data_IF_981026238602
#
_entry.id   IF_981026238602
#
_cell.length_a   1.000
_cell.length_b   1.000
_cell.length_c   1.000
_cell.angle_alpha   90.00
_cell.angle_beta   90.00
_cell.angle_gamma   90.00
#
_symmetry.space_group_name_H-M   'P 1'
#
loop_
_entity.id
_entity.type
_entity.pdbx_description
1 polymer ?
#
# COMPACT_ATOMS: atom_id res chain seq x y z
N UNK A 1 -40.18 -42.46 38.22
CA UNK A 1 -40.12 -42.70 36.79
C UNK A 1 -40.48 -41.79 36.28
N UNK A 2 -39.40 -40.65 35.84
CA UNK A 2 -39.32 -39.24 35.10
C UNK A 2 -38.71 -39.30 33.85
N UNK A 3 -39.56 -39.67 32.76
CA UNK A 3 -38.98 -39.37 31.30
C UNK A 3 -38.24 -38.20 30.63
N UNK A 4 -37.10 -37.91 30.94
CA UNK A 4 -36.23 -37.01 30.27
C UNK A 4 -36.57 -36.78 28.41
N UNK A 5 -37.25 -36.40 27.83
CA UNK A 5 -37.63 -36.16 26.75
C UNK A 5 -35.67 -35.16 26.38
N UNK A 6 -35.10 -35.81 25.52
CA UNK A 6 -33.92 -35.34 24.58
C UNK A 6 -34.09 -35.22 23.05
N UNK A 7 -34.85 -34.10 22.80
CA UNK A 7 -35.02 -33.43 21.96
C UNK A 7 -34.68 -32.19 21.02
N UNK A 8 -33.18 -31.69 22.11
CA UNK A 8 -32.67 -30.28 21.75
C UNK A 8 -31.06 -30.44 20.94
N UNK A 9 -31.12 -30.92 20.16
CA UNK A 9 -29.40 -31.09 19.53
C UNK A 9 -29.39 -31.28 18.46
N UNK A 10 -30.45 -30.99 17.55
CA UNK A 10 -30.23 -31.00 16.03
C UNK A 10 -30.44 -29.27 15.03
N UNK A 11 -30.75 -28.74 15.69
CA UNK A 11 -30.67 -27.09 15.27
C UNK A 11 -29.31 -26.69 14.99
N UNK A 12 -28.42 -26.83 15.14
CA UNK A 12 -27.56 -25.76 14.93
C UNK A 12 -26.51 -26.22 13.84
N UNK A 13 -26.89 -27.13 12.94
CA UNK A 13 -25.68 -27.14 11.64
C UNK A 13 -26.48 -26.60 10.37
N UNK A 14 -27.31 -26.10 10.57
CA UNK A 14 -28.01 -25.43 9.08
C UNK A 14 -27.52 -24.07 8.71
N UNK A 15 -27.26 -23.24 10.12
CA UNK A 15 -27.20 -21.93 9.86
C UNK A 15 -25.95 -21.52 9.10
N UNK A 16 -24.06 -22.41 9.30
CA UNK A 16 -23.45 -21.80 8.45
C UNK A 16 -23.30 -22.07 7.38
N UNK A 17 -24.50 -22.98 6.65
CA UNK A 17 -24.44 -23.66 5.78
C UNK A 17 -24.78 -22.52 4.17
N UNK A 18 -26.10 -22.05 4.75
CA UNK A 18 -26.56 -20.94 4.18
C UNK A 18 -25.28 -19.25 3.69
N UNK A 19 -24.83 -19.03 4.17
CA UNK A 19 -23.53 -18.11 4.73
C UNK A 19 -22.28 -18.84 3.54
N UNK A 20 -22.30 -19.54 3.46
CA UNK A 20 -21.14 -20.18 2.22
C UNK A 20 -21.74 -19.89 0.97
N UNK A 21 -23.10 -20.27 0.68
CA UNK A 21 -23.69 -20.41 -0.63
C UNK A 21 -23.68 -19.23 -1.20
N UNK A 22 -24.15 -18.04 0.25
CA UNK A 22 -24.35 -16.92 -0.69
C UNK A 22 -23.68 -16.07 -1.25
N UNK A 23 -22.21 -16.44 -0.48
CA UNK A 23 -20.85 -15.71 -0.80
C UNK A 23 -20.53 -16.20 -2.41
N UNK A 24 -20.83 -17.58 -2.88
CA UNK A 24 -20.48 -17.73 -4.12
C UNK A 24 -21.52 -17.20 -4.94
N UNK A 25 -22.84 -17.27 -5.24
CA UNK A 25 -23.93 -16.58 -5.68
C UNK A 25 -23.40 -15.07 -6.13
N UNK A 26 -22.61 -14.23 -5.16
CA UNK A 26 -22.38 -12.97 -5.37
C UNK A 26 -21.17 -13.27 -5.95
N UNK A 27 -20.43 -14.15 -5.84
CA UNK A 27 -19.09 -13.86 -6.49
C UNK A 27 -19.28 -14.48 -7.76
N UNK A 28 -20.18 -15.36 -8.33
CA UNK A 28 -20.78 -15.69 -9.59
C UNK A 28 -21.38 -14.37 -10.96
N UNK A 29 -21.85 -13.63 -9.41
CA UNK A 29 -23.15 -12.67 -10.29
C UNK A 29 -21.78 -11.38 -10.85
N UNK A 30 -20.81 -11.16 -9.63
CA UNK A 30 -19.82 -10.20 -10.00
C UNK A 30 -18.76 -10.77 -11.25
N UNK A 31 -18.43 -12.16 -11.74
CA UNK A 31 -17.81 -12.56 -12.64
C UNK A 31 -18.54 -12.43 -13.99
N UNK A 32 -20.28 -12.84 -14.05
CA UNK A 32 -21.05 -12.68 -14.95
C UNK A 32 -21.27 -10.85 -15.25
N UNK A 33 -21.41 -10.51 -14.65
CA UNK A 33 -21.40 -8.86 -14.68
C UNK A 33 -19.93 -8.24 -15.58
N UNK A 34 -18.67 -8.43 -14.87
CA UNK A 34 -17.54 -8.37 -15.64
C UNK A 34 -17.25 -8.90 -17.00
N UNK A 35 -17.30 -9.98 -17.09
CA UNK A 35 -17.83 -11.06 -18.66
C UNK A 35 -18.75 -10.23 -19.20
N UNK A 36 -19.69 -9.69 -19.29
CA UNK A 36 -21.01 -9.11 -19.96
C UNK A 36 -19.77 -7.58 -20.48
N UNK A 37 -19.29 -6.51 -19.46
CA UNK A 37 -18.35 -5.51 -20.09
C UNK A 37 -17.32 -6.12 -20.91
N UNK A 38 -16.35 -6.98 -20.57
CA UNK A 38 -15.04 -7.68 -21.46
C UNK A 38 -15.72 -8.13 -22.47
N UNK A 39 -16.77 -9.20 -22.86
CA UNK A 39 -17.04 -9.80 -23.86
C UNK A 39 -17.29 -8.62 -25.10
N UNK A 40 -16.97 -9.35 -26.77
CA UNK A 40 -16.89 -8.60 -27.78
C UNK A 40 -18.54 -8.40 -28.11
N UNK A 41 -19.48 -7.47 -27.94
CA UNK A 41 -20.48 -7.16 -28.47
C UNK A 41 -20.35 -7.11 -30.34
N UNK A 42 -20.18 -8.09 -30.60
CA UNK A 42 -20.51 -8.00 -32.14
C UNK A 42 -21.73 -8.09 -32.23
N UNK A 43 -22.34 -6.80 -33.06
CA UNK A 43 -23.98 -6.88 -33.80
C UNK A 43 -23.87 -7.97 -34.86
N UNK A 44 -24.57 -8.79 -34.95
CA UNK A 44 -24.61 -9.66 -36.31
C UNK A 44 -24.50 -8.49 -38.10
N UNK A 45 -23.07 -9.17 -38.14
CA UNK A 45 -22.56 -8.64 -39.38
C UNK A 45 -21.15 -7.27 -39.00
N UNK A 46 -20.99 -6.88 -37.96
CA UNK A 46 -20.43 -5.66 -37.66
C UNK A 46 -19.14 -6.38 -36.92
N UNK A 47 -18.19 -5.40 -36.99
CA UNK A 47 -16.85 -5.58 -36.18
C UNK A 47 -16.93 -6.17 -35.15
N UNK A 48 -16.13 -6.69 -34.46
CA UNK A 48 -16.31 -6.78 -33.05
C UNK A 48 -15.98 -5.49 -32.09
N UNK A 49 -17.07 -5.11 -31.66
CA UNK A 49 -16.92 -3.80 -31.00
C UNK A 49 -16.53 -3.63 -29.68
N UNK A 50 -15.08 -3.72 -28.93
CA UNK A 50 -15.00 -3.66 -27.60
C UNK A 50 -15.73 -2.80 -26.81
N UNK A 51 -16.53 -2.65 -25.84
CA UNK A 51 -16.65 -1.74 -25.02
C UNK A 51 -15.55 -0.96 -23.77
N UNK A 52 -14.89 -2.11 -23.66
CA UNK A 52 -13.28 -1.65 -22.87
C UNK A 52 -12.16 -1.51 -23.84
N UNK A 53 -11.29 -0.67 -23.27
CA UNK A 53 -9.49 -0.28 -23.73
C UNK A 53 -9.41 -2.11 -24.43
N UNK A 54 -8.48 -1.88 -25.59
CA UNK A 54 -7.96 -3.13 -25.59
C UNK A 54 -6.88 -3.95 -24.78
N UNK A 55 -6.41 -2.65 -24.20
CA UNK A 55 -5.45 -3.15 -22.84
C UNK A 55 -5.77 -4.00 -21.85
N UNK A 56 -7.27 -3.31 -21.12
CA UNK A 56 -7.97 -4.33 -20.21
C UNK A 56 -8.46 -5.66 -20.40
N UNK A 57 -8.87 -5.40 -22.34
CA UNK A 57 -9.48 -7.22 -22.44
C UNK A 57 -8.04 -8.03 -22.33
N UNK A 58 -7.55 -7.51 -22.48
CA UNK A 58 -5.46 -8.21 -23.02
C UNK A 58 -5.69 -8.82 -21.45
N UNK A 59 -5.73 -7.70 -19.81
CA UNK A 59 -5.33 -7.94 -18.99
C UNK A 59 -6.77 -9.12 -18.25
N UNK A 60 -7.70 -8.61 -18.87
CA UNK A 60 -8.98 -9.82 -18.35
C UNK A 60 -8.82 -11.07 -18.90
N UNK A 61 -8.13 -11.06 -19.75
CA UNK A 61 -8.03 -12.85 -20.45
C UNK A 61 -6.65 -13.59 -19.59
N UNK A 62 -5.79 -12.47 -19.24
CA UNK A 62 -4.61 -13.30 -17.81
C UNK A 62 -4.52 -13.02 -16.93
N UNK A 63 -5.28 -12.37 -16.18
CA UNK A 63 -5.57 -12.17 -15.01
C UNK A 63 -6.62 -13.65 -14.00
N UNK A 64 -6.76 -13.56 -12.97
CA UNK A 64 -7.73 -13.91 -12.14
C UNK A 64 -8.96 -13.05 -11.87
N UNK A 65 -9.82 -13.71 -13.03
CA UNK A 65 -11.46 -13.14 -13.52
C UNK A 65 -12.42 -12.94 -11.88
N UNK A 66 -11.83 -13.64 -10.96
CA UNK A 66 -12.62 -13.77 -10.10
C UNK A 66 -12.13 -12.20 -9.57
N UNK A 67 -10.57 -11.86 -8.74
CA UNK A 67 -10.25 -10.84 -8.26
C UNK A 67 -10.72 -9.72 -8.83
N UNK A 68 -10.72 -9.11 -10.84
CA UNK A 68 -10.80 -8.32 -11.22
C UNK A 68 -12.51 -8.27 -11.00
N UNK A 69 -13.41 -9.09 -10.65
CA UNK A 69 -14.60 -9.02 -11.03
C UNK A 69 -15.11 -8.21 -9.49
N UNK A 70 -14.01 -8.64 -8.47
CA UNK A 70 -14.21 -8.04 -7.01
C UNK A 70 -13.83 -6.53 -6.97
N UNK A 71 -12.70 -6.08 -7.90
CA UNK A 71 -12.45 -5.16 -8.00
C UNK A 71 -13.29 -4.13 -8.79
N UNK A 72 -14.18 -4.96 -9.38
CA UNK A 72 -15.43 -4.09 -9.87
C UNK A 72 -16.47 -3.89 -9.54
N UNK A 73 -17.10 -4.69 -8.79
CA UNK A 73 -18.10 -4.52 -7.77
C UNK A 73 -17.53 -3.72 -7.21
N UNK A 74 -16.44 -3.95 -6.24
CA UNK A 74 -15.92 -2.29 -4.85
C UNK A 74 -15.91 -0.96 -5.94
N UNK A 75 -15.91 -1.60 -7.04
CA UNK A 75 -16.39 0.32 -7.83
C UNK A 75 -17.58 0.72 -7.52
N UNK A 76 -18.79 -0.26 -7.49
CA UNK A 76 -20.27 -0.33 -7.79
C UNK A 76 -20.54 -0.71 -8.97
N UNK A 77 -19.97 -1.54 -9.84
CA UNK A 77 -19.99 -1.83 -11.31
C UNK A 77 -20.11 -0.47 -12.10
N UNK A 78 -19.25 0.56 -11.80
CA UNK A 78 -19.20 1.80 -12.74
C UNK A 78 -18.04 1.44 -13.70
N UNK A 79 -17.99 1.69 -14.71
CA UNK A 79 -17.21 0.84 -15.94
C UNK A 79 -15.95 1.94 -15.69
N UNK A 80 -16.61 3.94 -15.82
CA UNK A 80 -15.38 4.64 -15.63
C UNK A 80 -14.18 4.73 -14.59
N UNK A 81 -15.25 4.39 -13.48
CA UNK A 81 -14.05 4.46 -12.11
C UNK A 81 -13.79 3.37 -11.94
N UNK A 82 -13.82 1.69 -12.53
CA UNK A 82 -13.56 0.50 -12.77
C UNK A 82 -11.74 1.01 -13.82
N UNK A 83 -12.51 1.76 -15.25
CA UNK A 83 -10.79 1.90 -15.93
C UNK A 83 -10.08 2.78 -15.23
N UNK A 84 -10.37 3.74 -14.52
CA UNK A 84 -9.61 5.05 -14.51
C UNK A 84 -8.91 4.07 -13.20
N UNK A 85 -9.45 3.34 -11.97
CA UNK A 85 -8.79 2.54 -11.30
C UNK A 85 -7.66 1.54 -11.74
N UNK A 86 -7.97 0.49 -12.92
CA UNK A 86 -6.80 -0.22 -13.51
C UNK A 86 -5.61 0.85 -14.14
N UNK A 87 -6.36 1.79 -14.85
CA UNK A 87 -5.00 2.76 -15.23
C UNK A 87 -4.02 2.63 -14.23
N UNK A 88 -4.38 3.55 -13.22
CA UNK A 88 -3.93 3.98 -11.91
C UNK A 88 -2.74 2.43 -11.68
N UNK A 89 -3.61 1.61 -11.15
CA UNK A 89 -2.65 0.02 -11.15
C UNK A 89 -1.78 -0.11 -12.25
N UNK A 90 -1.85 -0.53 -13.14
CA UNK A 90 -0.99 -0.48 -14.98
C UNK A 90 0.02 0.26 -14.35
N UNK A 91 -0.05 2.11 -14.54
CA UNK A 91 0.78 2.60 -14.64
C UNK A 91 1.71 2.40 -13.07
N UNK A 92 1.33 2.29 -12.18
CA UNK A 92 2.03 1.97 -10.58
C UNK A 92 2.89 0.79 -10.87
N UNK A 93 2.16 -0.39 -11.72
CA UNK A 93 3.13 -1.55 -11.63
C UNK A 93 4.48 -1.24 -12.62
N UNK A 94 3.98 -0.65 -14.03
CA UNK A 94 5.29 -0.15 -14.59
C UNK A 94 6.20 0.93 -13.93
N UNK A 95 5.56 1.82 -13.42
CA UNK A 95 6.29 2.90 -12.60
C UNK A 95 7.19 2.09 -11.42
N UNK A 96 6.56 1.13 -10.88
CA UNK A 96 7.52 0.11 -9.74
C UNK A 96 8.39 -1.39 -10.53
N UNK A 97 8.05 -0.84 -11.60
CA UNK A 97 9.02 -2.40 -13.06
C UNK A 97 10.48 -1.39 -12.61
N UNK A 98 11.16 -2.17 -11.64
CA UNK A 98 12.79 -2.03 -11.76
C UNK A 98 13.27 -3.41 -12.95
N UNK A 99 13.90 -2.53 -14.25
CA UNK A 99 14.67 -3.11 -14.58
C UNK A 99 16.12 -2.99 -14.04
N UNK A 100 16.63 -4.13 -13.56
CA UNK A 100 17.85 -4.42 -13.27
C UNK A 100 19.09 -4.82 -14.68
N UNK A 101 19.50 -3.45 -14.88
CA UNK A 101 20.51 -4.12 -15.91
C UNK A 101 21.62 -4.30 -15.35
N UNK A 102 22.85 -5.47 -15.72
CA UNK A 102 24.00 -5.55 -15.08
C UNK A 102 25.35 -5.66 -16.51
N UNK A 103 26.02 -5.28 -16.10
CA UNK A 103 27.23 -5.37 -17.10
C UNK A 103 28.63 -4.78 -16.93
N UNK A 104 29.65 -4.61 -17.65
CA UNK A 104 30.61 -3.87 -17.09
C UNK A 104 31.13 -2.57 -18.03
N UNK A 105 31.81 -1.57 -17.16
CA UNK A 105 31.60 -0.04 -17.64
C UNK A 105 32.85 0.38 -17.13
N UNK A 106 33.34 0.85 -17.88
CA UNK A 106 34.82 1.81 -17.70
C UNK A 106 34.04 3.12 -16.69
N UNK A 107 34.92 3.79 -16.33
CA UNK A 107 34.34 5.47 -15.55
C UNK A 107 33.91 5.95 -16.37
N UNK A 108 34.29 6.18 -17.84
CA UNK A 108 33.69 7.12 -19.17
C UNK A 108 31.91 6.54 -19.30
N UNK A 109 32.22 4.93 -20.00
CA UNK A 109 30.54 4.49 -19.77
C UNK A 109 29.75 5.06 -18.65
N UNK A 110 30.18 4.81 -17.45
CA UNK A 110 29.33 5.57 -16.45
C UNK A 110 28.90 6.54 -16.57
N UNK A 111 29.79 7.43 -17.01
CA UNK A 111 29.29 9.07 -17.04
C UNK A 111 28.20 9.29 -18.31
N UNK A 112 28.51 8.28 -19.42
CA UNK A 112 28.51 8.82 -20.55
C UNK A 112 26.91 8.17 -20.68
N UNK A 113 26.65 6.70 -20.88
CA UNK A 113 26.06 6.03 -20.77
C UNK A 113 25.32 6.46 -19.80
N UNK A 114 25.67 5.77 -18.49
CA UNK A 114 24.76 5.69 -17.44
C UNK A 114 24.24 7.22 -16.66
N UNK A 115 24.70 8.44 -17.30
CA UNK A 115 24.98 9.85 -17.13
C UNK A 115 24.95 9.79 -14.96
N UNK A 116 26.13 8.90 -14.87
CA UNK A 116 26.23 9.11 -13.32
C UNK A 116 27.08 10.49 -13.18
N UNK A 117 26.83 10.86 -12.38
CA UNK A 117 27.52 12.13 -11.28
C UNK A 117 29.12 11.19 -11.12
N UNK A 118 30.18 12.09 -10.79
CA UNK A 118 31.65 11.80 -10.33
C UNK A 118 31.13 11.06 -8.79
N UNK A 119 30.46 11.63 -8.11
CA UNK A 119 30.94 11.22 -6.79
C UNK A 119 29.97 9.96 -6.60
N UNK A 120 28.91 9.65 -7.05
CA UNK A 120 28.49 8.04 -7.53
C UNK A 120 29.12 7.03 -8.21
N UNK A 121 29.91 7.34 -9.10
CA UNK A 121 30.86 7.12 -9.90
C UNK A 121 32.04 6.44 -8.70
N UNK A 122 32.85 7.15 -8.07
CA UNK A 122 33.39 6.84 -7.29
C UNK A 122 33.00 6.32 -5.98
N UNK A 123 31.90 6.14 -5.01
CA UNK A 123 31.13 5.52 -4.70
C UNK A 123 31.19 3.85 -4.93
N UNK A 124 30.64 4.09 -6.33
CA UNK A 124 31.13 2.63 -7.14
C UNK A 124 32.06 1.85 -6.96
N UNK A 125 33.09 2.64 -8.20
CA UNK A 125 34.41 2.19 -7.60
C UNK A 125 35.09 1.44 -6.45
N UNK A 126 34.54 2.76 -5.34
CA UNK A 126 34.95 1.95 -4.02
C UNK A 126 34.71 1.18 -3.63
N UNK A 127 32.88 0.07 -4.09
CA UNK A 127 32.90 -0.82 -3.52
C UNK A 127 33.07 -2.15 -4.49
N UNK A 128 33.38 -1.86 -5.62
CA UNK A 128 34.36 -2.59 -6.58
C UNK A 128 36.34 -2.64 -6.00
N UNK A 129 36.67 -1.79 -5.69
CA UNK A 129 37.79 -2.37 -4.83
C UNK A 129 38.15 -3.04 -3.69
N UNK A 130 36.67 -3.04 -3.20
CA UNK A 130 36.50 -4.46 -1.77
C UNK A 130 36.65 -5.79 -2.42
N UNK A 131 36.91 -5.75 -3.80
CA UNK A 131 36.77 -7.15 -4.00
C UNK A 131 37.05 -6.71 -5.89
N UNK A 132 38.38 -7.33 -5.69
CA UNK A 132 38.74 -6.42 -7.34
C UNK A 132 39.15 -7.91 -8.39
N UNK A 133 38.96 -8.81 -7.25
CA UNK A 133 39.09 -10.17 -8.60
C UNK A 133 38.04 -10.56 -9.05
N UNK A 134 36.63 -10.11 -8.38
CA UNK A 134 35.27 -10.28 -8.95
C UNK A 134 34.70 -9.15 -9.73
N UNK A 135 34.98 -7.94 -9.46
CA UNK A 135 34.44 -6.84 -9.63
C UNK A 135 34.81 -5.75 -10.39
N UNK A 136 36.14 -6.29 -10.72
CA UNK A 136 37.51 -5.03 -11.76
C UNK A 136 37.87 -6.22 -12.66
N UNK A 137 37.53 -5.51 -14.33
CA UNK A 137 38.37 -6.15 -15.27
C UNK A 137 39.39 -5.70 -16.15
N UNK A 138 40.10 -5.55 -15.75
CA UNK A 138 41.61 -4.78 -16.97
C UNK A 138 41.55 -6.04 -18.05
N UNK A 139 41.26 -4.80 -19.04
CA UNK A 139 41.40 -5.52 -20.70
C UNK A 139 42.90 -5.91 -20.29
N UNK A 140 43.28 -7.46 -20.77
CA UNK A 140 44.76 -7.91 -20.37
C UNK A 140 44.59 -7.92 -22.04
N UNK A 141 44.61 -7.46 -22.91
CA UNK A 141 44.43 -7.28 -24.04
C UNK A 141 45.83 -6.43 -25.29
N UNK A 142 47.07 -6.97 -24.90
CA UNK A 142 48.05 -6.75 -25.52
C UNK A 142 48.46 -5.06 -25.66
N UNK A 143 47.92 -4.22 -25.23
CA UNK A 143 48.96 -2.68 -25.23
C UNK A 143 49.82 -2.89 -23.80
N UNK A 144 51.19 -2.66 -24.76
CA UNK A 144 52.06 -1.84 -23.56
C UNK A 144 52.00 -0.74 -22.60
N UNK A 145 50.85 -0.52 -23.02
CA UNK A 145 50.45 0.71 -22.12
C UNK A 145 48.94 0.83 -21.52
N UNK A 146 49.30 0.86 -19.94
CA UNK A 146 48.12 0.16 -19.17
C UNK A 146 46.56 0.08 -19.92
N UNK A 147 45.39 -1.31 -20.11
CA UNK A 147 44.06 -1.35 -20.23
C UNK A 147 43.45 -0.12 -19.45
N UNK A 148 42.38 0.18 -19.59
CA UNK A 148 41.10 0.77 -19.12
C UNK A 148 40.70 -0.24 -18.09
N UNK A 149 40.26 -0.30 -16.94
CA UNK A 149 39.74 -0.64 -15.69
C UNK A 149 38.34 -0.65 -16.36
N UNK A 150 37.85 -1.39 -16.69
CA UNK A 150 36.04 -1.66 -16.30
C UNK A 150 35.75 -2.34 -14.87
N UNK A 151 34.56 -2.05 -14.69
CA UNK A 151 33.70 -2.47 -13.05
C UNK A 151 32.44 -2.89 -13.14
N UNK A 152 32.45 -3.73 -12.73
CA UNK A 152 30.98 -4.59 -12.62
C UNK A 152 30.06 -3.57 -11.87
N UNK A 153 28.55 -3.17 -12.50
CA UNK A 153 28.28 -2.59 -12.15
C UNK A 153 26.66 -2.52 -12.18
N UNK A 154 25.59 -2.83 -11.34
CA UNK A 154 24.51 -3.46 -11.09
C UNK A 154 23.66 -2.06 -11.06
N UNK A 155 22.52 -1.44 -12.56
CA UNK A 155 22.13 -0.94 -12.20
C UNK A 155 20.32 -1.05 -12.06
N UNK A 156 19.85 -0.49 -11.42
CA UNK A 156 18.47 -0.43 -11.00
C UNK A 156 17.91 0.79 -11.17
N UNK A 157 16.89 0.33 -12.86
CA UNK A 157 16.47 1.91 -13.09
C UNK A 157 14.86 1.37 -12.26
N UNK A 158 14.14 2.02 -11.96
CA UNK A 158 12.85 1.97 -11.50
C UNK A 158 11.89 2.85 -12.36
N UNK A 159 10.64 1.93 -13.08
CA UNK A 159 10.33 2.73 -14.87
C UNK A 159 10.10 3.70 -14.38
N UNK A 160 9.19 4.86 -13.27
CA UNK A 160 9.14 5.77 -13.23
C UNK A 160 10.27 7.22 -13.80
N UNK A 161 11.70 6.11 -13.15
CA UNK A 161 12.83 7.42 -14.02
C UNK A 161 13.41 7.09 -15.52
N UNK A 162 13.10 5.79 -16.25
CA UNK A 162 12.84 5.99 -17.44
C UNK A 162 11.86 6.99 -18.44
N UNK A 163 10.57 6.51 -17.92
CA UNK A 163 9.85 7.24 -18.63
C UNK A 163 9.91 9.00 -18.23
N UNK A 164 10.35 9.29 -17.71
CA UNK A 164 10.90 10.70 -16.93
C UNK A 164 12.17 11.37 -18.03
N UNK A 165 13.02 10.50 -18.52
CA UNK A 165 14.26 10.41 -19.00
C UNK A 165 13.58 10.77 -20.59
N UNK A 166 12.58 9.68 -21.02
CA UNK A 166 12.27 9.74 -22.24
C UNK A 166 11.26 11.38 -22.74
N UNK A 167 10.53 10.99 -21.43
CA UNK A 167 9.86 12.67 -21.83
C UNK A 167 10.90 13.78 -21.90
N UNK A 168 11.85 14.07 -21.31
CA UNK A 168 13.30 15.19 -21.06
C UNK A 168 13.53 15.20 -22.23
N UNK A 169 13.72 13.83 -23.18
CA UNK A 169 14.48 13.85 -24.55
C UNK A 169 13.33 14.58 -25.28
N UNK A 170 12.05 14.12 -25.03
CA UNK A 170 10.90 14.54 -26.29
C UNK A 170 10.88 16.30 -26.37
N UNK A 171 11.01 16.68 -24.78
CA UNK A 171 11.02 18.11 -24.28
C UNK A 171 12.23 18.46 -25.25
N UNK A 172 13.81 18.07 -24.91
CA UNK A 172 14.72 19.12 -26.04
C UNK A 172 14.76 18.62 -27.35
N UNK A 173 13.69 17.92 -27.85
CA UNK A 173 13.06 17.98 -29.34
C UNK A 173 12.65 18.76 -29.78
N UNK A 174 11.55 19.66 -28.76
CA UNK A 174 10.92 20.72 -29.61
C UNK A 174 11.44 22.29 -28.79
N UNK A 175 12.30 21.83 -27.84
CA UNK A 175 12.75 23.08 -27.49
C UNK A 175 14.22 23.40 -28.63
N UNK A 176 14.28 23.12 -29.88
CA UNK A 176 15.31 23.70 -30.67
C UNK A 176 14.73 24.79 -31.68
N UNK A 177 13.26 24.61 -31.38
CA UNK A 177 12.79 26.03 -32.39
C UNK A 177 12.17 26.85 -31.80
N UNK A 178 11.79 28.54 -32.05
CA UNK A 178 11.37 29.40 -30.95
C UNK A 178 12.44 30.14 -30.38
N UNK A 179 13.36 30.90 -30.93
CA UNK A 179 13.05 32.48 -30.15
C UNK A 179 13.21 33.19 -28.94
N UNK A 180 13.92 33.89 -28.82
CA UNK A 180 14.84 34.81 -27.49
C UNK A 180 13.11 35.58 -27.74
N UNK A 181 12.28 35.71 -26.23
CA UNK A 181 11.76 36.70 -25.97
C UNK A 181 12.24 37.23 -24.33
N UNK A 182 12.21 38.41 -24.09
CA UNK A 182 12.44 39.34 -22.87
C UNK A 182 11.21 39.39 -22.10
N UNK A 183 11.77 38.17 -20.81
CA UNK A 183 11.12 38.03 -19.45
C UNK A 183 10.24 39.22 -18.58
N UNK A 184 9.06 39.32 -18.92
CA UNK A 184 8.42 40.19 -17.69
C UNK A 184 8.45 40.31 -16.35
N UNK A 185 7.82 41.45 -15.48
CA UNK A 185 8.45 41.68 -14.02
C UNK A 185 7.23 41.09 -13.16
N UNK A 186 6.49 39.82 -13.87
CA UNK A 186 5.51 38.87 -13.06
C UNK A 186 6.19 38.17 -12.36
N UNK A 187 6.91 38.18 -11.58
CA UNK A 187 7.80 37.32 -10.88
C UNK A 187 7.24 37.37 -8.96
N UNK A 188 7.02 38.61 -8.51
CA UNK A 188 6.46 38.79 -7.64
C UNK A 188 4.82 38.28 -6.88
N UNK A 189 4.34 38.61 -7.83
CA UNK A 189 2.97 38.25 -7.95
C UNK A 189 2.54 36.57 -8.32
N UNK A 190 4.06 35.97 -8.64
CA UNK A 190 3.75 34.35 -8.97
C UNK A 190 4.31 34.11 -7.52
N UNK A 191 4.79 34.89 -6.86
CA UNK A 191 5.56 34.19 -5.43
C UNK A 191 4.44 33.71 -4.02
N UNK A 192 3.93 35.02 -4.36
CA UNK A 192 2.60 35.56 -3.47
C UNK A 192 1.41 34.10 -3.13
N UNK A 193 1.13 34.18 -4.87
CA UNK A 193 0.18 33.55 -4.81
C UNK A 193 0.36 31.75 -4.39
N UNK A 194 1.90 31.47 -5.08
CA UNK A 194 2.28 29.75 -4.71
C UNK A 194 2.70 29.93 -2.72
N UNK A 195 2.87 30.95 -2.33
CA UNK A 195 3.23 31.06 -1.06
C UNK A 195 2.01 30.83 -0.37
N UNK A 196 0.37 31.68 -0.87
CA UNK A 196 -0.99 31.13 -0.82
C UNK A 196 -1.46 29.43 -0.77
N UNK A 197 -0.59 29.28 -1.63
CA UNK A 197 -1.89 28.10 -2.38
C UNK A 197 -0.55 26.69 -1.08
N UNK A 198 0.83 27.37 -0.55
CA UNK A 198 1.53 26.34 0.21
C UNK A 198 0.83 26.22 1.54
N UNK A 199 0.37 27.36 1.94
CA UNK A 199 -0.42 27.61 3.28
C UNK A 199 -1.82 27.35 3.10
N UNK A 200 -2.82 27.30 2.25
CA UNK A 200 -4.16 26.63 2.49
C UNK A 200 -3.29 24.85 2.05
N UNK A 201 -2.49 24.37 0.91
CA UNK A 201 -2.07 23.10 1.45
C UNK A 201 -1.92 22.80 3.02
N UNK A 202 -0.96 23.49 3.44
CA UNK A 202 -0.70 22.95 4.87
C UNK A 202 -1.92 22.94 6.00
N UNK A 203 -2.73 23.80 5.87
CA UNK A 203 -4.05 24.05 6.70
C UNK A 203 -5.00 22.83 6.12
N UNK A 204 -5.02 22.03 4.69
CA UNK A 204 -5.94 20.97 4.60
C UNK A 204 -5.24 19.44 4.84
N UNK A 205 -3.94 19.48 5.37
CA UNK A 205 -3.31 18.36 5.82
C UNK A 205 -3.46 18.43 7.42
N UNK A 206 -3.26 19.61 8.36
CA UNK A 206 -3.61 19.34 9.39
C UNK A 206 -4.75 19.11 10.05
N UNK A 207 -6.03 19.57 8.92
CA UNK A 207 -7.49 19.13 9.29
C UNK A 207 -7.36 17.65 9.52
N UNK A 208 -7.03 17.27 7.75
CA UNK A 208 -7.28 15.30 7.90
C UNK A 208 -6.27 14.73 9.04
N UNK A 209 -5.08 15.36 9.31
CA UNK A 209 -4.43 14.79 10.11
C UNK A 209 -5.07 14.68 11.68
N UNK A 210 -5.99 15.66 12.06
CA UNK A 210 -6.80 15.77 13.44
C UNK A 210 -8.52 14.65 12.84
N UNK A 211 -8.41 14.61 11.85
CA UNK A 211 -9.71 14.30 12.04
C UNK A 211 -9.97 12.28 12.32
N UNK A 212 -8.13 12.05 11.05
CA UNK A 212 -7.83 10.71 11.63
C UNK A 212 -7.62 10.45 12.84
N UNK A 213 -6.55 11.25 13.41
CA UNK A 213 -6.72 10.81 15.57
C UNK A 213 -7.67 10.96 15.93
N UNK A 214 -8.98 11.67 15.53
CA UNK A 214 -10.32 12.04 16.67
C UNK A 214 -10.82 10.51 16.46
N UNK A 215 -10.97 9.90 14.82
CA UNK A 215 -11.77 8.48 14.52
C UNK A 215 -10.65 7.57 15.17
N UNK A 216 -9.17 7.55 15.11
CA UNK A 216 -8.74 6.69 16.23
C UNK A 216 -8.69 6.39 17.36
N UNK A 217 -8.76 7.53 18.37
CA UNK A 217 -9.18 7.76 19.53
C UNK A 217 -10.46 7.39 19.44
N UNK A 218 -11.71 7.55 18.61
CA UNK A 218 -13.51 6.69 19.24
C UNK A 218 -12.87 5.21 19.26
N UNK A 219 -12.11 4.89 18.35
CA UNK A 219 -12.26 3.27 17.65
C UNK A 219 -11.51 2.64 18.73
N UNK A 220 -10.50 3.30 19.69
CA UNK A 220 -9.89 2.55 21.05
C UNK A 220 -10.87 2.77 22.13
N UNK A 221 -11.55 3.83 22.66
CA UNK A 221 -12.69 3.89 23.20
C UNK A 221 -14.05 3.11 23.61
N UNK A 222 -14.47 2.67 22.11
CA UNK A 222 -15.50 1.84 21.79
C UNK A 222 -15.03 1.23 22.03
N UNK A 223 -13.33 -0.30 21.89
CA UNK A 223 -13.12 -1.19 22.04
C UNK A 223 -12.78 -1.33 23.47
N UNK A 224 -12.61 -0.57 24.09
CA UNK A 224 -12.60 -0.40 25.64
C UNK A 224 -13.66 -0.47 26.11
N UNK A 225 -14.84 0.20 25.97
CA UNK A 225 -15.73 -0.23 26.25
C UNK A 225 -16.60 -1.79 25.93
N UNK A 226 -16.11 -2.54 24.78
CA UNK A 226 -16.84 -3.74 24.56
C UNK A 226 -16.11 -4.49 25.33
N UNK A 227 -14.97 -4.49 25.74
CA UNK A 227 -14.11 -5.41 26.65
C UNK A 227 -14.52 -5.20 27.48
N UNK A 228 -14.50 -3.70 28.82
CA UNK A 228 -15.63 -3.96 30.06
C UNK A 228 -16.78 -4.42 30.05
N UNK A 229 -17.37 -4.68 28.99
CA UNK A 229 -19.05 -4.76 28.90
C UNK A 229 -18.68 -6.85 29.03
N UNK A 230 -17.98 -7.30 28.18
CA UNK A 230 -17.86 -8.31 28.08
C UNK A 230 -17.01 -9.24 29.53
N UNK A 231 -15.98 -8.14 30.35
CA UNK A 231 -15.48 -8.54 31.44
C UNK A 231 -16.82 -8.65 32.34
N UNK A 232 -17.59 -7.30 32.63
CA UNK A 232 -18.74 -7.32 33.22
C UNK A 232 -19.17 -8.98 33.00
N UNK A 233 -20.00 -9.14 32.03
CA UNK A 233 -20.60 -10.37 31.08
C UNK A 233 -20.27 -11.60 32.06
N UNK A 234 -18.54 -11.54 31.83
CA UNK A 234 -18.67 -12.77 32.27
C UNK A 234 -18.18 -13.11 33.56
N UNK A 235 -17.96 -12.03 34.14
CA UNK A 235 -17.91 -11.87 35.86
C UNK A 235 -19.47 -12.61 36.77
N UNK A 236 -20.47 -11.80 35.55
CA UNK A 236 -21.82 -12.35 36.19
C UNK A 236 -22.30 -13.77 36.13
N UNK A 237 -22.18 -14.03 34.86
CA UNK A 237 -22.58 -15.51 34.29
C UNK A 237 -22.12 -16.31 34.77
N UNK A 238 -20.66 -16.43 35.74
CA UNK A 238 -19.81 -17.20 35.71
C UNK A 238 -19.03 -16.99 37.10
N UNK A 239 -19.48 -17.79 38.06
CA UNK A 239 -19.00 -17.93 39.15
C UNK A 239 -17.47 -18.06 39.24
N UNK A 240 -16.69 -17.40 39.89
CA UNK A 240 -15.23 -17.15 40.03
C UNK A 240 -14.56 -18.08 40.51
N UNK A 241 -15.36 -19.30 40.57
CA UNK A 241 -14.83 -20.39 40.62
C UNK A 241 -14.59 -21.22 39.83
N UNK A 242 -14.75 -21.19 38.60
CA UNK A 242 -13.57 -21.46 37.45
C UNK A 242 -12.51 -21.04 36.82
N UNK A 243 -11.33 -21.46 37.31
CA UNK A 243 -9.75 -20.87 37.21
C UNK A 243 -9.89 -20.37 35.71
N UNK A 244 -10.51 -21.04 34.62
CA UNK A 244 -9.88 -20.90 33.16
C UNK A 244 -11.00 -19.41 33.01
N UNK A 245 -12.36 -18.72 33.85
CA UNK A 245 -12.93 -17.70 33.51
C UNK A 245 -11.89 -16.72 34.22
N UNK A 246 -11.20 -16.95 35.29
CA UNK A 246 -10.62 -15.89 36.39
C UNK A 246 -9.37 -15.69 35.45
N UNK A 247 -8.73 -16.53 34.76
CA UNK A 247 -7.76 -16.22 34.27
C UNK A 247 -8.05 -15.64 32.23
N UNK A 248 -8.75 -16.08 32.30
CA UNK A 248 -9.73 -14.81 30.78
C UNK A 248 -10.00 -13.57 31.39
N UNK A 249 -11.03 -13.64 33.00
CA UNK A 249 -10.60 -12.32 32.99
C UNK A 249 -9.34 -11.20 33.38
N UNK A 250 -8.64 -12.08 34.02
CA UNK A 250 -7.07 -11.17 34.11
C UNK A 250 -6.59 -10.87 33.02
N UNK A 251 -6.82 -11.51 31.46
CA UNK A 251 -6.03 -11.28 30.11
C UNK A 251 -6.98 -10.33 30.13
N UNK A 252 -8.17 -9.95 29.82
CA UNK A 252 -9.23 -8.80 29.08
C UNK A 252 -9.08 -7.65 30.08
N UNK A 253 -8.24 -7.81 31.33
CA UNK A 253 -7.82 -6.39 32.23
C UNK A 253 -6.66 -6.25 31.97
N UNK A 254 -5.90 -6.89 31.59
CA UNK A 254 -4.47 -6.30 30.62
C UNK A 254 -4.83 -5.81 29.56
N UNK A 255 -5.13 -5.97 28.92
CA UNK A 255 -5.45 -5.68 27.58
C UNK A 255 -6.51 -4.48 27.57
N UNK A 256 -7.54 -4.09 28.46
CA UNK A 256 -8.33 -2.74 28.73
C UNK A 256 -6.57 -1.89 28.90
N UNK A 257 -5.69 -2.45 30.06
CA UNK A 257 -5.18 -1.50 30.63
C UNK A 257 -3.86 -0.92 29.55
N UNK A 258 -3.75 -1.95 28.64
CA UNK A 258 -2.85 -1.56 27.62
C UNK A 258 -3.75 -0.28 25.87
N UNK A 259 -4.80 -0.83 26.25
CA UNK A 259 -5.49 0.42 25.72
C UNK A 259 -6.05 1.89 26.33
N UNK A 260 -6.20 1.78 27.46
CA UNK A 260 -5.88 3.02 28.19
C UNK A 260 -5.00 3.40 28.23
N UNK A 261 -3.63 2.85 27.99
CA UNK A 261 -2.53 3.86 27.81
C UNK A 261 -2.40 3.76 26.77
N UNK A 262 -2.85 3.83 25.60
CA UNK A 262 -2.76 3.56 23.96
C UNK A 262 -3.32 4.84 24.02
N UNK A 263 -4.41 5.10 24.69
CA UNK A 263 -5.63 6.12 24.35
C UNK A 263 -4.88 7.23 25.12
N UNK A 264 -4.17 7.66 26.36
CA UNK A 264 -3.46 8.41 26.97
C UNK A 264 -2.47 9.07 26.11
N UNK A 265 -1.85 7.94 25.74
CA UNK A 265 -0.56 8.54 24.27
C UNK A 265 -0.99 9.55 23.15
N UNK A 266 -2.23 8.98 22.77
CA UNK A 266 -3.10 9.31 21.45
C UNK A 266 -3.43 10.72 22.21
N UNK A 267 -4.17 11.13 23.41
CA UNK A 267 -4.39 12.11 23.77
C UNK A 267 -3.44 13.12 23.82
N UNK A 268 -2.14 12.65 24.37
CA UNK A 268 -0.77 13.41 24.67
C UNK A 268 -0.33 13.85 23.52
N UNK A 269 -0.22 13.37 22.41
CA UNK A 269 -0.19 13.21 20.82
C UNK A 269 -0.99 14.58 20.24
N UNK A 270 -2.24 14.12 20.06
CA UNK A 270 -3.04 15.64 19.80
C UNK A 270 -2.82 16.65 20.63
N UNK A 271 -2.86 16.57 21.86
CA UNK A 271 -2.26 18.13 22.80
C UNK A 271 -1.03 18.62 21.74
N UNK A 272 -0.33 17.80 22.22
CA UNK A 272 1.02 18.40 21.10
C UNK A 272 1.02 18.29 20.04
N UNK A 273 0.16 18.02 18.89
CA UNK A 273 -0.38 18.62 17.20
C UNK A 273 -1.25 19.40 17.59
N UNK A 274 -2.01 20.11 18.42
CA UNK A 274 -2.76 20.85 18.60
C UNK A 274 -2.03 22.23 18.79
N UNK A 275 -0.76 22.45 19.99
CA UNK A 275 -0.34 23.05 19.90
C UNK A 275 0.99 23.80 19.02
N UNK A 276 1.30 23.15 18.48
CA UNK A 276 2.06 23.30 17.03
C UNK A 276 1.99 23.24 15.29
N UNK A 277 -0.10 23.51 15.92
CA UNK A 277 -0.78 23.69 14.08
C UNK A 277 -0.89 22.22 13.72
N UNK A 278 -0.40 20.89 14.37
CA UNK A 278 0.29 19.89 12.79
C UNK A 278 1.50 20.11 12.28
N UNK A 279 1.51 21.11 11.69
CA UNK A 279 2.82 21.81 11.31
C UNK A 279 4.26 20.88 11.44
N UNK A 280 4.40 20.25 12.49
CA UNK A 280 5.69 19.71 12.86
C UNK A 280 5.50 18.28 12.73
N UNK A 281 6.77 17.55 12.90
CA UNK A 281 7.15 16.17 12.54
C UNK A 281 5.96 14.64 13.09
N UNK A 282 4.85 15.59 14.28
CA UNK A 282 3.81 14.95 14.65
C UNK A 282 3.52 13.36 14.11
N UNK A 283 3.22 13.99 12.40
CA UNK A 283 2.70 13.14 11.35
C UNK A 283 3.52 11.64 11.65
N UNK A 284 4.65 11.62 11.97
CA UNK A 284 6.22 11.05 11.68
C UNK A 284 5.56 9.84 12.66
N UNK A 285 5.10 10.41 13.98
CA UNK A 285 5.13 9.60 15.40
C UNK A 285 4.16 8.69 15.01
N UNK A 286 2.96 9.29 14.58
CA UNK A 286 1.59 8.38 14.60
C UNK A 286 1.75 7.28 13.56
N UNK A 287 2.76 7.47 12.30
CA UNK A 287 2.85 6.92 11.30
C UNK A 287 3.44 5.62 11.84
N UNK A 288 4.19 5.82 12.72
CA UNK A 288 5.16 4.80 14.16
C UNK A 288 4.32 3.98 14.36
N UNK A 289 3.45 4.86 15.70
CA UNK A 289 2.52 3.98 16.36
C UNK A 289 1.00 3.73 15.48
N UNK A 290 0.71 3.87 14.23
CA UNK A 290 -0.19 3.28 13.53
C UNK A 290 0.30 1.89 12.74
N UNK A 291 1.53 1.44 12.93
CA UNK A 291 1.91 -0.02 12.65
C UNK A 291 2.30 -0.43 13.81
N UNK A 292 2.17 -0.09 15.00
CA UNK A 292 1.67 -1.19 16.39
C UNK A 292 0.28 -2.12 15.56
N UNK A 293 0.69 -3.20 15.28
CA UNK A 293 0.00 -4.16 14.72
C UNK A 293 -1.65 -4.01 15.13
N UNK A 294 -2.49 -3.98 14.54
CA UNK A 294 -3.89 -3.58 15.26
C UNK A 294 -4.39 -5.22 16.01
N UNK A 295 -5.05 -4.51 17.48
CA UNK A 295 -4.62 -5.97 17.90
C UNK A 295 -5.85 -6.55 17.41
N UNK A 296 -5.55 -8.01 17.03
CA UNK A 296 -6.37 -8.81 16.91
C UNK A 296 -7.16 -9.91 17.48
N UNK A 297 -7.88 -9.46 18.52
CA UNK A 297 -8.38 -10.59 19.51
C UNK A 297 -8.42 -11.92 18.65
N UNK A 298 -8.89 -12.51 17.29
CA UNK A 298 -9.23 -13.57 17.06
C UNK A 298 -7.43 -14.18 17.10
N UNK A 299 -6.34 -14.00 17.38
CA UNK A 299 -5.17 -14.05 16.78
C UNK A 299 -4.97 -14.94 18.38
N UNK A 300 -5.27 -13.52 19.77
CA UNK A 300 -4.84 -14.09 21.10
C UNK A 300 -5.94 -15.03 21.49
N UNK A 301 -7.06 -14.93 20.59
CA UNK A 301 -8.20 -16.47 21.41
C UNK A 301 -7.47 -17.59 21.35
N UNK A 302 -7.14 -17.59 19.85
CA UNK A 302 -6.66 -18.85 19.09
C UNK A 302 -5.43 -18.88 19.64
N UNK A 303 -4.58 -18.65 20.04
CA UNK A 303 -3.31 -19.11 20.97
C UNK A 303 -3.79 -19.39 22.38
N UNK A 304 -4.40 -18.56 23.52
CA UNK A 304 -4.99 -18.97 24.48
C UNK A 304 -6.06 -21.19 24.27
N UNK A 305 -6.95 -21.05 23.02
CA UNK A 305 -7.48 -21.69 22.35
C UNK A 305 -6.10 -23.14 22.80
N UNK A 306 -5.18 -22.90 22.24
CA UNK A 306 -4.15 -23.58 21.36
C UNK A 306 -3.25 -24.62 22.80
N UNK A 307 -3.11 -23.44 23.74
CA UNK A 307 -2.24 -23.89 24.81
C UNK A 307 -3.41 -24.71 25.93
N UNK A 308 -4.54 -25.04 25.35
CA UNK A 308 -5.24 -25.38 26.32
C UNK A 308 -5.75 -26.99 25.42
N UNK A 309 -4.83 -27.05 24.26
CA UNK A 309 -5.10 -28.38 23.33
C UNK A 309 -3.44 -29.34 23.92
N UNK A 310 -2.66 -28.65 24.59
CA UNK A 310 -1.38 -29.15 24.84
C UNK A 310 -1.04 -29.58 26.52
#
# INVERSE_FOLDING_TARGET
MICFCSCHILYSCDITYCFLTQDVKEKNAAKAKLRRLCEDKAKHGEAPKLQVPAWLHKEWKQRDHLEMAMEYRDCGFDKEKFIKLRERTVTNEENHKSTVAVGWYSKEDMLKVLHWNAKKIAGAVKICEQDPLHLIRTEKGNCEYGGEEEYYVTTRETGALEQNRLKKDERKEITKDDSEEPMPEVKLDRLNKDKQRLLASQSSAAMRSKEIFTKHCDSVLQKTAKLRSLQSDLAKHYNNTDEVVRKSIKALDMDIGKLDDSYNKLTEVMAEGERDDYAGGCAKAVQNEAKIRPWNAKRHFKKIAKQEQD
#
